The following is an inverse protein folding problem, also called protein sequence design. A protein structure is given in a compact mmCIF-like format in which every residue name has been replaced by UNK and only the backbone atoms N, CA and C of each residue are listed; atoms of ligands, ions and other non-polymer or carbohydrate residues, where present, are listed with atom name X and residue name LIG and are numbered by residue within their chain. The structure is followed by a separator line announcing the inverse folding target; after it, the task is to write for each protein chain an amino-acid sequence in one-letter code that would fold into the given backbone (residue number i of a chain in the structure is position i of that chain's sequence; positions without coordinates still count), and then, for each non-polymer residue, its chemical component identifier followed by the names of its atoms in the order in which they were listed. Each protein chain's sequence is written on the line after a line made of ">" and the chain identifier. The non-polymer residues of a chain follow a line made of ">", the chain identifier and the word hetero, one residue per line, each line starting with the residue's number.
data_IF_627879147568
#
_entry.id   IF_627879147568
#
_cell.length_a   1.000
_cell.length_b   1.000
_cell.length_c   1.000
_cell.angle_alpha   90.00
_cell.angle_beta   90.00
_cell.angle_gamma   90.00
#
_symmetry.space_group_name_H-M   'P 1'
#
loop_
_entity.id
_entity.type
_entity.pdbx_description
1 polymer ?
#
# COMPACT_ATOMS: atom_id res chain seq x y z
N UNK A 1 8.15 10.27 -7.21
CA UNK A 1 8.02 9.17 -5.68
C UNK A 1 7.19 8.25 -6.41
N UNK A 2 7.65 7.05 -5.67
CA UNK A 2 6.92 5.75 -6.53
C UNK A 2 5.41 5.85 -5.07
N UNK A 3 4.13 6.00 -5.35
CA UNK A 3 3.23 5.58 -4.62
C UNK A 3 2.37 4.75 -5.03
N UNK A 4 2.46 3.93 -6.11
CA UNK A 4 2.19 2.56 -6.49
C UNK A 4 1.66 1.99 -5.30
N UNK A 5 2.13 1.64 -4.08
CA UNK A 5 1.66 0.75 -3.31
C UNK A 5 1.42 1.47 -2.07
N UNK A 6 1.40 2.62 -1.80
CA UNK A 6 1.05 3.48 -1.00
C UNK A 6 0.31 4.93 -0.72
N UNK A 7 0.01 4.77 -2.25
CA UNK A 7 -0.79 5.84 -2.77
C UNK A 7 -2.06 6.02 -2.45
N UNK A 8 -3.39 6.53 -1.71
CA UNK A 8 -4.68 5.92 -0.87
C UNK A 8 -5.04 5.59 0.12
N UNK A 9 -3.57 5.32 0.77
CA UNK A 9 -3.40 4.34 2.17
C UNK A 9 -2.55 5.27 3.38
N UNK A 10 -1.83 6.40 2.64
CA UNK A 10 -1.15 6.98 3.85
C UNK A 10 -2.49 8.29 3.92
N UNK A 11 -2.32 9.00 2.72
CA UNK A 11 -3.17 9.92 2.30
C UNK A 11 -3.61 10.32 0.98
N UNK A 12 -4.75 10.86 0.71
CA UNK A 12 -5.65 10.60 -0.46
C UNK A 12 -4.90 11.43 -1.45
N UNK A 13 -3.95 12.72 -1.32
CA UNK A 13 -3.38 13.09 -2.24
C UNK A 13 -1.92 12.65 -2.59
N UNK A 14 -1.34 11.36 -2.02
CA UNK A 14 -0.46 10.81 -1.87
C UNK A 14 0.82 11.07 -0.71
N UNK A 15 1.60 10.30 -0.51
CA UNK A 15 2.38 10.29 0.56
C UNK A 15 3.56 11.17 0.11
N UNK A 16 3.75 12.52 -0.45
CA UNK A 16 3.96 13.80 0.02
C UNK A 16 3.48 14.37 0.09
N UNK A 17 2.12 14.22 0.60
CA UNK A 17 1.34 15.31 1.34
C UNK A 17 1.26 14.74 2.43
N UNK A 18 1.45 13.29 2.72
CA UNK A 18 1.70 12.98 4.18
C UNK A 18 2.84 13.52 5.06
N UNK A 19 3.59 13.15 4.17
CA UNK A 19 4.99 13.42 4.68
C UNK A 19 5.45 14.63 4.55
N UNK A 20 4.69 15.52 4.15
CA UNK A 20 4.98 17.23 3.90
C UNK A 20 5.89 17.74 3.21
N UNK A 21 6.45 17.58 2.26
CA UNK A 21 7.21 17.52 0.81
C UNK A 21 6.41 17.39 -0.27
N UNK A 22 6.51 18.24 -1.58
CA UNK A 22 6.34 17.96 -2.64
C UNK A 22 6.97 17.47 -3.83
N UNK A 23 6.58 16.44 -4.54
CA UNK A 23 7.06 15.80 -5.26
C UNK A 23 7.25 16.09 -6.49
N UNK A 24 8.02 16.17 -7.14
CA UNK A 24 8.10 16.49 -9.02
C UNK A 24 7.25 15.74 -9.62
N UNK A 25 7.46 14.41 -9.69
CA UNK A 25 6.44 13.21 -10.14
C UNK A 25 5.71 12.36 -9.27
N UNK A 26 4.89 11.89 -8.98
CA UNK A 26 4.34 10.99 -8.59
C UNK A 26 3.48 9.87 -9.40
N UNK A 27 4.11 8.57 -9.28
CA UNK A 27 3.61 7.46 -9.61
C UNK A 27 2.22 6.50 -8.37
N UNK A 28 1.22 6.54 -9.15
CA UNK A 28 0.14 6.33 -8.68
C UNK A 28 -0.14 4.56 -9.50
N UNK A 29 -0.66 3.41 -8.81
CA UNK A 29 -1.67 2.47 -9.27
C UNK A 29 -2.43 1.20 -8.05
N UNK A 30 -2.59 0.13 -8.24
CA UNK A 30 -3.05 -0.59 -7.18
C UNK A 30 -4.22 -0.23 -6.87
N UNK A 31 -4.19 0.78 -5.91
CA UNK A 31 -5.63 1.32 -5.15
C UNK A 31 -5.93 2.53 -5.99
N UNK A 32 -5.74 2.50 -6.58
CA UNK A 32 -6.27 3.66 -7.99
C UNK A 32 -7.17 3.58 -8.46
N UNK A 33 -7.39 2.07 -9.07
CA UNK A 33 -8.45 1.31 -9.68
C UNK A 33 -9.27 -0.04 -8.61
N UNK A 34 -7.94 -0.30 -7.75
CA UNK A 34 -8.36 -1.75 -6.69
C UNK A 34 -8.95 -2.86 -7.55
N UNK A 35 -8.03 -3.53 -8.85
CA UNK A 35 -7.92 -4.61 -9.36
C UNK A 35 -8.02 -4.66 -10.95
N UNK A 36 -8.44 -3.34 -11.25
CA UNK A 36 -8.50 -2.88 -13.02
C UNK A 36 -7.10 -2.60 -12.89
N UNK A 37 -6.96 -2.44 -14.43
CA UNK A 37 -5.46 -2.65 -14.76
C UNK A 37 -5.31 -0.93 -15.02
N UNK A 38 -4.59 0.15 -14.20
CA UNK A 38 -4.51 1.41 -13.95
C UNK A 38 -3.35 1.79 -13.37
N UNK A 39 -2.07 2.40 -14.07
CA UNK A 39 -1.65 3.85 -13.67
C UNK A 39 -1.81 4.97 -13.73
N UNK A 40 -1.12 5.88 -13.15
CA UNK A 40 -1.18 6.77 -12.93
C UNK A 40 0.35 7.78 -12.92
N UNK A 41 0.73 8.81 -14.05
CA UNK A 41 1.84 9.50 -13.39
C UNK A 41 1.35 10.36 -13.54
N UNK A 42 1.51 11.68 -12.41
CA UNK A 42 1.09 12.96 -11.91
C UNK A 42 2.47 13.63 -11.72
N UNK A 43 2.62 14.61 -12.54
CA UNK A 43 3.17 15.78 -11.98
C UNK A 43 2.73 17.25 -11.88
N UNK A 44 4.26 18.16 -12.01
CA UNK A 44 3.81 19.61 -11.57
C UNK A 44 3.85 20.16 -13.20
N UNK A 45 2.81 21.15 -13.34
CA UNK A 45 2.72 22.00 -14.40
C UNK A 45 4.16 22.36 -15.46
N UNK A 46 5.17 22.58 -14.85
CA UNK A 46 6.16 23.02 -15.81
C UNK A 46 6.64 21.69 -16.16
N UNK A 47 6.62 20.34 -16.02
CA UNK A 47 7.03 19.59 -16.47
C UNK A 47 5.67 18.65 -17.42
N UNK A 48 4.51 19.34 -17.56
CA UNK A 48 3.65 19.13 -18.52
C UNK A 48 4.06 18.64 -19.98
N UNK A 49 4.62 20.49 -20.28
CA UNK A 49 5.09 19.82 -21.96
C UNK A 49 6.22 18.82 -22.55
N UNK A 50 7.15 18.68 -21.52
CA UNK A 50 7.94 17.44 -21.44
C UNK A 50 7.24 16.26 -21.88
N UNK A 51 6.11 15.71 -20.42
CA UNK A 51 5.77 14.56 -20.76
C UNK A 51 4.47 14.65 -21.69
N UNK A 52 4.22 15.16 -22.33
CA UNK A 52 2.99 15.13 -23.07
C UNK A 52 4.07 14.99 -24.81
N UNK A 53 5.47 15.31 -24.72
CA UNK A 53 6.08 15.06 -25.55
C UNK A 53 6.92 13.35 -26.11
N UNK A 54 6.59 12.69 -24.51
CA UNK A 54 6.94 11.01 -24.77
C UNK A 54 5.75 11.07 -25.68
N UNK A 55 5.88 9.87 -26.17
CA UNK A 55 5.21 8.97 -27.01
C UNK A 55 4.65 7.77 -26.14
N UNK A 56 3.71 7.32 -25.49
CA UNK A 56 3.35 6.17 -25.51
C UNK A 56 2.39 5.34 -25.89
N UNK A 57 2.18 3.64 -26.35
CA UNK A 57 1.11 3.58 -26.66
C UNK A 57 0.98 2.11 -26.12
N UNK A 58 -0.11 1.44 -26.17
CA UNK A 58 -1.19 0.29 -25.42
C UNK A 58 -1.96 -0.31 -26.29
N UNK A 59 -2.36 -1.53 -26.51
CA UNK A 59 -3.64 -1.64 -26.79
C UNK A 59 -4.47 -1.45 -26.26
N UNK A 60 -4.85 -1.43 -24.74
CA UNK A 60 -5.98 -1.38 -23.92
C UNK A 60 -5.82 -0.18 -23.38
N UNK A 61 -4.77 0.94 -23.31
CA UNK A 61 -4.80 2.43 -23.02
C UNK A 61 -5.68 3.21 -23.08
N UNK A 62 -6.99 3.09 -23.43
CA UNK A 62 -8.07 4.04 -23.28
C UNK A 62 -9.12 2.93 -23.26
N UNK A 63 -9.02 1.66 -22.78
CA UNK A 63 -10.57 1.15 -22.04
C UNK A 63 -11.34 1.69 -21.06
N UNK A 64 -12.83 1.29 -21.28
CA UNK A 64 -13.15 2.81 -20.28
C UNK A 64 -13.21 2.15 -19.11
N UNK A 65 -13.38 0.89 -18.87
CA UNK A 65 -14.20 0.41 -17.06
C UNK A 65 -12.84 0.20 -16.44
N UNK A 66 -11.40 0.60 -16.42
CA UNK A 66 -10.70 1.05 -15.39
C UNK A 66 -10.45 2.76 -15.04
N UNK A 67 -11.34 3.25 -15.76
CA UNK A 67 -11.71 4.75 -15.28
C UNK A 67 -12.72 5.08 -14.66
N UNK A 68 -13.96 4.46 -14.87
CA UNK A 68 -14.92 4.27 -14.33
C UNK A 68 -14.47 3.44 -12.87
N UNK A 69 -13.90 2.24 -13.10
CA UNK A 69 -13.34 2.19 -11.84
C UNK A 69 -12.55 2.69 -10.76
N UNK A 70 -11.91 3.79 -11.62
CA UNK A 70 -11.08 4.47 -10.54
C UNK A 70 -12.19 5.64 -10.33
N UNK A 71 -12.49 6.13 -10.74
CA UNK A 71 -13.70 7.02 -10.38
C UNK A 71 -14.15 6.65 -9.31
N UNK A 72 -14.96 5.24 -9.16
CA UNK A 72 -15.93 5.09 -7.99
C UNK A 72 -14.89 4.37 -7.14
N UNK A 73 -13.63 3.95 -7.26
CA UNK A 73 -12.80 3.79 -6.31
C UNK A 73 -12.69 5.14 -5.30
N UNK A 74 -11.86 6.29 -5.71
CA UNK A 74 -11.63 7.64 -5.67
C UNK A 74 -13.43 7.74 -4.54
N UNK A 75 -14.12 7.81 -5.23
CA UNK A 75 -15.14 8.37 -4.75
C UNK A 75 -14.82 7.84 -2.95
N UNK A 76 -15.21 6.56 -3.44
CA UNK A 76 -15.54 5.30 -1.97
C UNK A 76 -14.39 6.14 -1.07
N UNK A 77 -13.36 6.04 -1.17
CA UNK A 77 -12.01 5.90 -0.53
C UNK A 77 -12.24 7.47 0.27
N UNK A 78 -12.93 8.36 -0.42
CA UNK A 78 -13.09 9.98 0.03
C UNK A 78 -14.13 9.11 0.93
N UNK A 79 -15.13 9.26 0.48
CA UNK A 79 -16.67 8.64 1.57
C UNK A 79 -16.13 8.02 3.00
N UNK A 80 -15.11 7.60 3.00
CA UNK A 80 -15.17 6.43 4.38
C UNK A 80 -13.41 7.04 5.00
N UNK A 81 -13.35 8.08 4.32
CA UNK A 81 -12.26 8.72 5.04
C UNK A 81 -11.01 7.63 5.07
N UNK A 82 -10.84 6.88 3.97
CA UNK A 82 -10.60 5.49 3.58
C UNK A 82 -9.00 5.51 4.91
N UNK A 83 -8.07 6.74 4.18
CA UNK A 83 -6.57 6.93 5.34
C UNK A 83 -6.51 6.21 6.75
N UNK A 84 -7.69 7.26 7.52
CA UNK A 84 -7.99 7.56 8.74
C UNK A 84 -8.40 6.42 9.06
N UNK A 85 -9.25 5.48 8.57
CA UNK A 85 -9.92 3.71 8.25
C UNK A 85 -8.69 3.35 8.69
N UNK A 86 -7.50 2.94 7.62
CA UNK A 86 -6.79 2.31 7.72
C UNK A 86 -5.72 2.44 8.31
N UNK A 87 -5.54 3.30 9.00
CA UNK A 87 -4.19 4.07 9.83
C UNK A 87 -5.05 2.80 11.38
N UNK A 88 -6.12 3.23 11.88
CA UNK A 88 -7.32 2.44 12.74
C UNK A 88 -6.97 0.85 12.82
N UNK A 89 -7.39 0.81 11.13
CA UNK A 89 -7.05 -0.94 11.46
C UNK A 89 -6.31 -1.43 11.81
N UNK A 90 -5.27 -0.85 11.10
CA UNK A 90 -3.66 -1.51 11.52
C UNK A 90 -3.14 -1.16 12.72
N UNK A 91 -3.28 0.25 13.54
CA UNK A 91 -2.88 0.22 14.35
C UNK A 91 -3.40 -1.39 15.59
N UNK A 92 -5.09 -1.40 15.60
CA UNK A 92 -5.68 -2.60 16.00
C UNK A 92 -4.81 -3.51 15.61
N UNK A 93 -4.62 -4.14 14.44
CA UNK A 93 -4.46 -5.19 13.64
C UNK A 93 -2.49 -5.49 14.80
N UNK A 94 -1.76 -4.90 14.41
CA UNK A 94 -0.41 -4.73 15.24
C UNK A 94 -0.49 -4.75 16.66
N UNK A 95 -1.38 -3.87 17.00
CA UNK A 95 -0.99 -4.39 18.50
C UNK A 95 -1.62 -5.67 19.41
N UNK A 96 -3.06 -6.48 18.26
CA UNK A 96 -3.46 -7.39 18.17
C UNK A 96 -2.32 -8.32 18.69
N UNK A 97 -1.70 -8.49 16.97
CA UNK A 97 -0.60 -9.79 17.34
C UNK A 97 0.65 -9.28 17.93
N UNK A 98 1.16 -8.48 18.87
CA UNK A 98 2.26 -7.98 19.49
C UNK A 98 1.85 -8.62 20.54
N UNK A 99 0.46 -8.26 21.13
CA UNK A 99 -0.10 -9.17 22.46
C UNK A 99 0.20 -10.24 22.43
N UNK A 100 -0.45 -10.77 21.40
CA UNK A 100 -0.97 -12.18 21.09
C UNK A 100 0.91 -12.79 21.06
N UNK A 101 1.86 -12.51 20.59
CA UNK A 101 3.40 -12.90 20.12
C UNK A 101 3.82 -12.86 21.45
N UNK A 102 3.73 -11.69 22.38
CA UNK A 102 4.05 -11.54 23.92
C UNK A 102 3.60 -12.50 24.56
N UNK A 103 2.31 -12.80 24.88
CA UNK A 103 1.42 -14.09 25.52
C UNK A 103 2.20 -15.21 25.28
N UNK A 104 2.69 -15.86 24.16
CA UNK A 104 3.23 -17.22 23.74
C UNK A 104 5.19 -17.15 23.38
N UNK A 105 5.48 -15.73 24.48
CA UNK A 105 6.96 -16.26 24.68
C UNK A 105 7.79 -15.40 23.34
N UNK A 106 7.24 -14.71 22.27
CA UNK A 106 7.88 -14.24 21.12
C UNK A 106 7.66 -12.77 21.07
N UNK A 107 8.93 -12.45 20.77
CA UNK A 107 8.87 -11.03 20.29
C UNK A 107 8.64 -10.26 18.81
N UNK A 108 7.76 -9.42 18.48
CA UNK A 108 6.97 -9.58 17.34
C UNK A 108 7.59 -7.86 17.06
N UNK A 109 8.07 -7.63 15.99
CA UNK A 109 8.53 -6.46 15.47
C UNK A 109 7.51 -5.82 14.65
N UNK A 110 7.00 -4.74 14.69
CA UNK A 110 6.08 -4.00 13.92
C UNK A 110 6.91 -2.74 13.20
N UNK A 111 7.24 -2.66 12.43
CA UNK A 111 7.70 -1.76 11.00
C UNK A 111 7.11 -1.14 10.18
N UNK A 112 6.88 0.46 9.73
CA UNK A 112 6.40 1.04 8.92
C UNK A 112 5.20 1.71 9.42
N UNK A 113 4.31 2.26 8.41
CA UNK A 113 2.91 3.03 8.70
C UNK A 113 1.86 1.98 9.14
N UNK A 114 0.92 2.17 10.08
CA UNK A 114 -0.15 1.30 10.78
C UNK A 114 -0.95 1.17 9.13
N UNK A 115 -1.20 1.77 8.07
CA UNK A 115 -1.76 1.49 6.87
C UNK A 115 -1.09 0.46 5.97
N UNK A 116 0.67 0.07 6.63
CA UNK A 116 1.12 -0.70 5.67
C UNK A 116 2.19 -1.23 6.42
N UNK A 117 2.03 -1.93 7.76
CA UNK A 117 2.96 -2.27 8.69
C UNK A 117 3.61 -3.54 8.13
N UNK A 118 4.75 -3.90 8.42
CA UNK A 118 5.53 -4.70 8.04
C UNK A 118 5.44 -5.90 9.75
N UNK A 119 5.42 -7.26 9.59
CA UNK A 119 5.34 -7.94 10.82
C UNK A 119 7.14 -8.74 11.00
N UNK A 120 7.63 -8.67 11.87
CA UNK A 120 9.02 -9.82 11.38
C UNK A 120 8.95 -10.44 13.14
N UNK A 121 9.50 -11.72 13.47
CA UNK A 121 9.61 -12.53 14.50
C UNK A 121 10.99 -11.75 15.19
N UNK A 122 11.60 -11.07 16.11
CA UNK A 122 12.74 -10.92 16.67
C UNK A 122 13.41 -11.96 16.74
N UNK A 123 14.79 -11.70 16.49
CA UNK A 123 16.00 -12.84 16.65
C UNK A 123 15.73 -14.10 15.43
N UNK A 124 14.99 -14.01 14.33
CA UNK A 124 14.93 -14.73 13.57
C UNK A 124 15.75 -14.32 12.16
N UNK A 125 17.31 -14.87 12.29
CA UNK A 125 17.83 -14.14 11.35
C UNK A 125 17.70 -14.82 9.50
N UNK A 126 17.19 -16.00 9.97
CA UNK A 126 17.08 -16.97 9.08
C UNK A 126 15.79 -17.11 8.32
N UNK A 127 14.85 -16.09 9.09
CA UNK A 127 13.21 -16.11 8.39
C UNK A 127 13.07 -17.39 8.69
N UNK A 128 13.23 -18.39 9.19
CA UNK A 128 12.90 -19.39 9.20
C UNK A 128 11.38 -19.72 9.95
N UNK A 129 11.67 -19.43 11.13
CA UNK A 129 10.20 -19.39 12.35
C UNK A 129 9.32 -18.60 11.44
N UNK A 130 9.62 -16.93 11.02
CA UNK A 130 8.54 -16.24 10.31
C UNK A 130 7.61 -17.04 8.99
N UNK A 131 8.55 -17.43 8.30
CA UNK A 131 7.74 -18.67 7.03
C UNK A 131 7.44 -19.44 7.89
N UNK A 132 7.33 -20.28 9.00
CA UNK A 132 6.42 -21.37 9.70
C UNK A 132 5.46 -20.75 9.90
N UNK A 133 5.67 -19.42 10.83
CA UNK A 133 4.42 -18.79 11.15
C UNK A 133 3.46 -18.30 9.87
N UNK A 134 3.91 -18.11 8.89
CA UNK A 134 3.58 -17.59 7.84
C UNK A 134 2.55 -18.80 7.03
N UNK A 135 3.08 -20.05 6.58
CA UNK A 135 2.77 -20.84 6.52
C UNK A 135 1.33 -21.48 7.38
N UNK A 136 1.51 -21.33 8.32
CA UNK A 136 0.50 -21.99 9.65
C UNK A 136 -0.89 -21.02 9.48
N UNK A 137 -0.36 -19.60 9.19
CA UNK A 137 -1.30 -18.32 9.50
C UNK A 137 -2.33 -19.19 8.15
N UNK A 138 -1.55 -19.37 6.55
CA UNK A 138 -2.09 -19.36 5.53
C UNK A 138 -3.01 -20.67 5.53
N UNK A 139 -2.53 -21.60 6.60
CA UNK A 139 -2.96 -23.21 6.58
C UNK A 139 -5.17 -22.48 7.40
N UNK A 140 -4.75 -21.88 7.86
CA UNK A 140 -5.60 -21.44 8.40
C UNK A 140 -6.54 -20.25 8.35
N UNK A 141 -6.60 -20.16 6.62
CA UNK A 141 -7.02 -18.75 6.16
C UNK A 141 -7.06 -17.55 6.31
N UNK A 142 -5.17 -17.25 7.26
CA UNK A 142 -5.07 -15.85 7.33
C UNK A 142 -3.72 -16.05 6.24
N UNK A 143 -4.25 -14.64 4.88
CA UNK A 143 -2.68 -14.43 4.10
C UNK A 143 -2.02 -13.39 4.91
N UNK A 144 -0.86 -13.80 5.36
CA UNK A 144 0.06 -13.04 5.96
C UNK A 144 1.30 -12.94 4.58
N UNK A 145 1.75 -11.41 4.13
CA UNK A 145 3.37 -11.10 3.40
C UNK A 145 4.45 -12.41 4.18
N UNK A 146 4.87 -13.28 3.49
CA UNK A 146 5.71 -13.76 3.57
C UNK A 146 6.81 -13.26 3.67
N UNK A 147 7.40 -12.17 2.97
CA UNK A 147 8.67 -11.60 2.68
C UNK A 147 8.69 -9.82 3.53
N UNK A 148 9.49 -10.07 4.20
CA UNK A 148 9.81 -8.50 4.20
C UNK A 148 11.27 -8.35 3.11
N UNK A 149 10.19 -7.84 2.33
CA UNK A 149 11.02 -7.27 1.18
C UNK A 149 11.80 -5.35 1.80
N UNK A 150 12.90 -5.72 1.85
CA UNK A 150 13.33 -4.32 2.00
C UNK A 150 13.62 -3.64 0.68
#
# INVERSE_FOLDING_TARGET
>A
IDDVRTGFRLDLQGSDHYYGFQADLICFCKALANGYNMSAVCGREHLKATASSISFTGSYWMSAEPFAACIACIQKLKALDAPALFRRMGLQLTQGFQTAAKAHGFDLVVSGEPALFYLRIANDDSLMLHQEWVAECVSRGLFLASTTTS
#
